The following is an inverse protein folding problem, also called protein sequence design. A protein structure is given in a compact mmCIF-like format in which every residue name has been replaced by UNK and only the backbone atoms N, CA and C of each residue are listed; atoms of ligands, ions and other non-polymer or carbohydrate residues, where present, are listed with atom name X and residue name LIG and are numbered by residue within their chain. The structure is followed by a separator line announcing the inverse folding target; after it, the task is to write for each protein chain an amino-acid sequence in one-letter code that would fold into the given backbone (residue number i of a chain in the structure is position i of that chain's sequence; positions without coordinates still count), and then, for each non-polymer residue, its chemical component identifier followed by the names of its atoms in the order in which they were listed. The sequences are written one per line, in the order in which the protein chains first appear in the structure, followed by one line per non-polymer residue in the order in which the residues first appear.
data_IF_423377370582
#
_entry.id   IF_423377370582
#
_cell.length_a   1.000
_cell.length_b   1.000
_cell.length_c   1.000
_cell.angle_alpha   90.00
_cell.angle_beta   90.00
_cell.angle_gamma   90.00
#
_symmetry.space_group_name_H-M   'P 1'
#
loop_
_entity.id
_entity.type
_entity.pdbx_description
1 polymer ?
#
# COMPACT_ATOMS: atom_id res chain seq x y z
N UNK A 1 14.09 -28.17 -1.55
CA UNK A 1 12.45 -27.87 -1.11
C UNK A 1 12.30 -26.20 -1.00
N UNK A 2 11.72 -26.23 -1.58
CA UNK A 2 11.21 -24.69 -2.18
C UNK A 2 9.97 -24.82 -1.02
N UNK A 3 10.22 -24.09 0.16
CA UNK A 3 9.20 -24.16 0.95
C UNK A 3 8.93 -22.34 1.06
N UNK A 4 7.43 -22.49 -0.46
CA UNK A 4 6.94 -20.94 -0.20
C UNK A 4 6.27 -20.47 0.62
N UNK A 5 6.77 -19.41 1.12
CA UNK A 5 5.83 -18.42 2.05
C UNK A 5 4.34 -18.81 3.04
N UNK A 6 3.85 -20.03 3.67
CA UNK A 6 2.59 -19.29 3.61
C UNK A 6 1.95 -18.68 5.10
N UNK A 7 0.82 -18.22 4.59
CA UNK A 7 0.24 -17.38 5.62
C UNK A 7 -1.10 -18.00 6.41
N UNK A 8 -1.41 -17.14 7.36
CA UNK A 8 -2.93 -17.72 7.80
C UNK A 8 -4.07 -17.12 6.79
N UNK A 9 -4.44 -17.63 5.99
CA UNK A 9 -5.32 -17.09 4.91
C UNK A 9 -6.57 -16.65 5.57
N UNK A 10 -7.29 -17.16 6.96
CA UNK A 10 -8.60 -17.23 7.70
C UNK A 10 -8.33 -15.76 8.38
N UNK A 11 -7.36 -15.51 8.76
CA UNK A 11 -6.62 -13.92 9.17
C UNK A 11 -6.64 -12.87 8.43
N UNK A 12 -7.17 -13.14 7.03
CA UNK A 12 -6.97 -11.77 6.19
C UNK A 12 -8.00 -11.47 5.58
N UNK A 13 -9.26 -12.91 5.24
CA UNK A 13 -10.00 -12.77 4.79
C UNK A 13 -10.77 -11.41 5.31
N UNK A 14 -11.54 -11.21 3.98
CA UNK A 14 -12.25 -9.68 4.13
C UNK A 14 -13.43 -9.63 4.92
N UNK A 15 -13.52 -8.68 5.92
CA UNK A 15 -14.05 -8.71 6.48
C UNK A 15 -14.71 -6.53 7.27
N UNK A 16 -16.02 -6.55 6.51
CA UNK A 16 -16.71 -5.32 6.62
C UNK A 16 -16.91 -4.82 7.74
N UNK A 17 -16.91 -4.97 9.04
CA UNK A 17 -16.92 -5.25 10.14
C UNK A 17 -15.45 -4.26 10.77
N UNK A 18 -14.83 -5.57 10.64
CA UNK A 18 -13.14 -5.05 10.90
C UNK A 18 -13.03 -3.36 9.88
N UNK A 19 -13.04 -3.44 8.54
CA UNK A 19 -13.28 -2.26 8.12
C UNK A 19 -13.56 -1.21 8.43
N UNK A 20 -15.07 -1.26 8.79
CA UNK A 20 -15.77 -0.30 9.21
C UNK A 20 -15.42 0.52 10.25
N UNK A 21 -14.80 -0.69 11.59
CA UNK A 21 -14.35 -0.07 13.01
C UNK A 21 -12.79 0.03 12.69
N UNK A 22 -11.90 -0.02 12.02
CA UNK A 22 -10.45 0.12 11.47
C UNK A 22 -10.53 1.73 11.00
N UNK A 23 -11.39 1.96 10.21
CA UNK A 23 -11.39 3.07 10.06
C UNK A 23 -12.26 4.50 10.51
N UNK A 24 -13.16 3.83 11.24
CA UNK A 24 -13.82 4.75 12.25
C UNK A 24 -12.70 4.90 13.14
N UNK A 25 -11.71 4.28 14.14
CA UNK A 25 -10.48 4.18 14.76
C UNK A 25 -9.26 5.23 14.17
N UNK A 26 -9.48 4.98 13.27
CA UNK A 26 -7.85 6.05 12.32
C UNK A 26 -8.59 7.25 11.74
N UNK A 27 -10.20 7.39 12.06
CA UNK A 27 -10.79 8.65 11.54
C UNK A 27 -10.45 9.21 9.65
N UNK A 28 -10.80 7.70 9.22
CA UNK A 28 -10.55 7.66 7.54
C UNK A 28 -11.82 7.20 7.08
N UNK A 29 -12.92 7.61 7.75
CA UNK A 29 -14.28 6.83 7.27
C UNK A 29 -14.58 6.84 5.63
N UNK A 30 -14.17 8.34 5.40
CA UNK A 30 -14.65 8.82 3.91
C UNK A 30 -13.59 8.82 3.15
N UNK A 31 -12.57 8.16 3.40
CA UNK A 31 -11.43 8.47 2.89
C UNK A 31 -11.10 7.39 1.50
N UNK A 32 -10.14 7.61 0.44
CA UNK A 32 -9.40 6.61 -0.15
C UNK A 32 -8.35 6.25 0.62
N UNK A 33 -7.91 5.07 0.68
CA UNK A 33 -6.88 5.00 1.72
C UNK A 33 -5.90 4.31 0.54
N UNK A 34 -4.81 4.58 0.39
CA UNK A 34 -4.21 3.62 0.14
C UNK A 34 -2.88 3.41 0.89
N UNK A 35 -2.21 2.28 1.08
CA UNK A 35 -1.49 1.91 2.44
C UNK A 35 -0.36 1.28 1.57
N UNK A 36 1.16 1.25 2.40
CA UNK A 36 2.13 0.44 2.04
C UNK A 36 2.57 -0.38 3.14
N UNK A 37 3.64 -1.59 3.44
CA UNK A 37 3.67 -2.31 4.60
C UNK A 37 4.90 -2.38 4.23
N UNK A 38 6.12 -1.84 5.22
CA UNK A 38 7.24 -2.57 4.74
C UNK A 38 8.43 -1.69 5.93
N UNK A 39 9.65 -2.13 5.81
CA UNK A 39 10.87 -1.59 6.58
C UNK A 39 11.04 -0.35 5.64
N UNK A 40 10.98 1.55 6.27
CA UNK A 40 11.91 2.48 5.79
C UNK A 40 13.30 2.10 4.97
N UNK A 41 13.67 1.60 4.45
CA UNK A 41 14.71 1.25 3.54
C UNK A 41 14.56 1.27 1.98
N UNK A 42 16.03 1.46 1.58
CA UNK A 42 15.96 1.70 -0.02
C UNK A 42 15.72 1.06 -0.55
N UNK A 43 15.33 0.09 -0.06
CA UNK A 43 14.87 -1.45 -0.98
C UNK A 43 13.22 -0.95 -1.57
N UNK A 44 12.35 -0.21 0.03
CA UNK A 44 10.71 -0.31 -0.38
C UNK A 44 10.69 1.25 -1.29
N UNK A 45 11.95 2.09 -1.26
CA UNK A 45 11.41 3.22 -2.25
C UNK A 45 10.40 4.15 -1.68
N UNK A 46 10.43 4.25 -0.66
CA UNK A 46 9.42 5.16 0.18
C UNK A 46 9.16 6.54 -0.15
N UNK A 47 10.32 6.80 -0.89
CA UNK A 47 10.68 8.72 -1.66
C UNK A 47 9.85 8.24 -2.73
N UNK A 48 9.63 7.28 -3.86
CA UNK A 48 9.21 7.05 -4.73
C UNK A 48 7.37 7.24 -4.36
N UNK A 49 7.21 6.26 -4.12
CA UNK A 49 5.92 5.76 -3.25
C UNK A 49 4.76 7.10 -2.96
N UNK A 50 5.89 8.01 -2.27
CA UNK A 50 5.11 9.72 -1.55
C UNK A 50 5.20 10.23 -2.78
N UNK A 51 5.92 10.29 -3.65
CA UNK A 51 5.58 11.22 -5.16
C UNK A 51 4.50 10.56 -5.81
N UNK A 52 4.51 9.65 -6.00
CA UNK A 52 3.23 8.63 -6.64
C UNK A 52 1.63 9.06 -6.00
N UNK A 53 1.38 9.61 -4.32
CA UNK A 53 0.81 9.55 -3.62
C UNK A 53 0.55 11.22 -3.68
N UNK A 54 1.26 11.91 -3.77
CA UNK A 54 1.42 13.19 -3.99
C UNK A 54 0.60 13.80 -5.53
N UNK A 55 1.03 12.87 -6.97
CA UNK A 55 0.11 13.21 -7.98
C UNK A 55 -1.12 12.67 -7.59
N UNK A 56 -1.55 11.65 -6.97
CA UNK A 56 -2.95 10.72 -7.11
C UNK A 56 -3.57 12.14 -5.56
N UNK A 57 -2.93 12.24 -4.92
CA UNK A 57 -3.22 13.30 -3.87
C UNK A 57 -4.07 14.67 -4.70
N UNK A 58 -3.41 15.20 -5.48
CA UNK A 58 -3.89 16.79 -6.47
C UNK A 58 -4.92 16.43 -6.85
N UNK A 59 -5.56 15.03 -7.77
CA UNK A 59 -6.73 14.60 -8.00
C UNK A 59 -7.60 14.45 -7.02
N UNK A 60 -7.37 13.84 -5.97
CA UNK A 60 -7.84 12.78 -5.06
C UNK A 60 -7.62 13.67 -3.27
N UNK A 61 -8.39 14.55 -3.52
CA UNK A 61 -7.73 15.17 -2.04
C UNK A 61 -8.71 15.09 -0.91
N UNK A 62 -9.42 13.81 -0.77
CA UNK A 62 -10.16 12.72 -0.15
C UNK A 62 -9.09 11.61 0.01
N UNK A 63 -7.70 11.50 -0.14
CA UNK A 63 -7.27 10.54 -0.06
C UNK A 63 -6.15 10.38 1.38
N UNK A 64 -6.16 9.56 1.48
CA UNK A 64 -4.77 8.85 2.81
C UNK A 64 -3.92 8.49 2.56
N UNK A 65 -2.63 8.34 3.18
CA UNK A 65 -1.63 7.16 2.87
C UNK A 65 -0.81 7.01 4.58
N UNK A 66 -1.38 5.48 4.33
CA UNK A 66 -0.84 4.52 5.54
C UNK A 66 0.62 4.04 5.10
N UNK A 67 1.52 4.13 5.84
CA UNK A 67 2.43 3.78 6.11
C UNK A 67 3.17 3.03 7.58
N UNK A 68 3.05 1.87 7.51
CA UNK A 68 3.34 0.72 8.06
C UNK A 68 4.26 -0.07 8.45
N UNK A 69 5.40 0.32 9.21
CA UNK A 69 6.67 -0.02 9.29
C UNK A 69 7.70 0.96 10.05
N UNK A 70 8.70 0.73 10.19
CA UNK A 70 9.79 1.44 10.79
C UNK A 70 11.29 1.04 9.74
N UNK A 71 12.43 2.25 10.25
CA UNK A 71 13.34 2.25 9.40
C UNK A 71 14.03 3.45 9.09
N UNK A 72 15.73 3.24 9.35
CA UNK A 72 16.32 4.49 9.02
C UNK A 72 16.19 5.48 8.18
N UNK A 73 15.01 5.24 6.96
CA UNK A 73 14.79 6.52 6.10
C UNK A 73 13.55 6.96 6.21
N UNK A 74 12.74 6.19 7.92
CA UNK A 74 11.76 7.25 7.93
C UNK A 74 11.56 8.85 8.16
N UNK A 75 12.74 9.31 8.60
CA UNK A 75 12.67 10.95 8.93
C UNK A 75 12.68 11.51 7.61
N UNK A 76 13.68 11.11 7.04
CA UNK A 76 13.94 11.24 5.45
C UNK A 76 12.49 11.52 4.69
N UNK A 77 11.49 10.33 4.65
CA UNK A 77 10.25 10.23 4.40
C UNK A 77 9.12 11.27 4.86
N UNK A 78 9.79 11.69 6.26
CA UNK A 78 8.52 12.71 6.44
C UNK A 78 9.16 13.94 6.30
N UNK A 79 10.16 14.53 5.80
CA UNK A 79 10.85 15.52 5.84
C UNK A 79 10.46 15.67 4.21
N UNK A 80 10.19 14.96 3.42
CA UNK A 80 9.85 14.73 1.92
C UNK A 80 7.79 15.05 2.47
N UNK A 81 7.26 14.43 2.65
CA UNK A 81 6.02 14.09 3.22
C UNK A 81 5.86 15.82 3.18
N UNK A 82 6.38 16.78 4.44
CA UNK A 82 6.11 17.86 4.84
C UNK A 82 6.33 18.74 3.44
N UNK A 83 7.79 18.87 3.04
CA UNK A 83 8.06 19.36 1.89
C UNK A 83 7.07 19.52 1.17
N UNK A 84 6.57 18.40 0.52
CA UNK A 84 5.26 17.97 -0.26
C UNK A 84 3.80 18.75 0.20
N UNK A 85 3.71 19.34 1.44
CA UNK A 85 2.31 19.70 1.75
C UNK A 85 1.05 18.61 2.47
N UNK A 86 2.13 17.77 2.43
CA UNK A 86 1.17 15.71 2.57
C UNK A 86 1.30 15.74 4.34
N UNK A 87 1.35 16.24 5.00
CA UNK A 87 1.32 15.71 6.45
C UNK A 87 0.11 15.57 6.85
N UNK A 88 -0.85 16.19 6.76
CA UNK A 88 -2.22 16.29 7.04
C UNK A 88 -3.03 14.92 6.39
N UNK A 89 -2.30 14.22 4.96
CA UNK A 89 -3.03 12.90 4.99
C UNK A 89 -2.01 11.65 4.51
N UNK A 90 -0.71 12.07 5.75
CA UNK A 90 0.34 10.83 5.22
C UNK A 90 0.26 10.20 6.64
N UNK A 91 -0.45 8.82 7.20
CA UNK A 91 0.00 8.97 8.67
C UNK A 91 0.71 7.38 8.72
N UNK A 92 1.88 7.91 9.58
CA UNK A 92 3.14 7.52 9.69
C UNK A 92 2.40 6.30 11.21
N UNK A 93 2.46 4.73 10.98
CA UNK A 93 1.94 4.06 12.16
C UNK A 93 2.78 3.20 12.89
N UNK A 94 4.31 3.19 12.46
CA UNK A 94 4.65 2.86 12.84
C UNK A 94 5.05 1.13 12.64
N UNK A 95 5.76 0.46 13.41
CA UNK A 95 5.69 -0.84 13.88
C UNK A 95 4.57 -1.56 14.48
N UNK A 96 3.23 -2.53 13.76
CA UNK A 96 2.04 -2.63 14.10
C UNK A 96 1.83 -4.55 14.12
N UNK A 97 1.17 -4.84 14.92
CA UNK A 97 0.91 -6.14 15.01
C UNK A 97 -0.65 -6.45 14.65
N UNK A 98 -1.45 -5.34 14.13
CA UNK A 98 -3.03 -5.51 13.74
C UNK A 98 -2.72 -5.10 11.83
N UNK A 99 -1.72 -5.67 11.42
CA UNK A 99 -1.51 -5.53 9.67
C UNK A 99 -2.83 -5.51 9.16
N UNK A 100 -3.08 -6.94 9.43
CA UNK A 100 -4.02 -7.56 8.87
C UNK A 100 -5.82 -6.66 9.19
N UNK A 101 -5.84 -6.07 9.97
CA UNK A 101 -6.93 -5.09 9.94
C UNK A 101 -6.36 -4.03 9.25
N UNK A 102 -5.62 -3.57 9.14
CA UNK A 102 -4.97 -2.24 8.35
C UNK A 102 -5.16 -2.03 7.01
N UNK A 103 -4.81 -3.50 6.53
CA UNK A 103 -5.37 -3.98 5.21
C UNK A 103 -6.38 -4.40 4.69
N UNK A 104 -7.63 -4.59 5.76
CA UNK A 104 -8.76 -4.56 5.40
C UNK A 104 -9.23 -2.93 5.46
N UNK A 105 -8.91 -2.01 6.30
CA UNK A 105 -9.76 -0.83 5.98
C UNK A 105 -8.48 -0.12 5.03
N UNK A 106 -7.92 -0.83 3.98
CA UNK A 106 -7.13 0.00 2.55
C UNK A 106 -8.05 0.11 1.49
N UNK A 107 -8.38 0.54 0.97
CA UNK A 107 -8.69 0.20 -0.87
C UNK A 107 -7.32 -0.16 -2.13
N UNK A 108 -6.25 0.29 -1.57
CA UNK A 108 -5.02 -0.30 -2.48
C UNK A 108 -4.05 -0.01 -1.84
N UNK A 109 -2.79 -1.23 -2.12
CA UNK A 109 -1.35 -1.70 -1.36
C UNK A 109 -0.58 -1.15 -2.85
N UNK A 110 -0.06 -0.05 -2.21
CA UNK A 110 1.40 0.49 -3.50
C UNK A 110 2.53 -0.17 -3.14
N UNK A 111 3.19 -0.67 -3.84
CA UNK A 111 4.72 -1.36 -3.73
C UNK A 111 5.55 -0.81 -4.45
N UNK A 112 5.96 0.55 -4.63
CA UNK A 112 7.13 0.81 -5.38
C UNK A 112 8.53 0.32 -5.43
N UNK A 113 8.68 -1.21 -4.88
CA UNK A 113 10.04 -1.40 -4.22
C UNK A 113 10.70 -1.73 -5.29
N UNK A 114 12.31 -1.64 -5.36
CA UNK A 114 12.91 -1.82 -6.30
C UNK A 114 13.57 -2.60 -6.53
N UNK A 115 13.08 -3.95 -5.38
CA UNK A 115 13.42 -5.14 -5.73
C UNK A 115 12.82 -5.90 -4.63
N UNK A 116 12.26 -7.31 -4.80
CA UNK A 116 11.76 -8.13 -3.80
C UNK A 116 11.47 -9.06 -3.92
N UNK A 117 11.40 -10.31 -3.48
CA UNK A 117 11.73 -11.68 -3.61
C UNK A 117 10.11 -12.00 -3.70
N UNK A 118 9.88 -12.94 -2.62
CA UNK A 118 8.28 -12.90 -2.51
C UNK A 118 8.15 -12.25 -1.55
N UNK A 119 7.56 -10.36 -1.36
CA UNK A 119 6.82 -10.25 0.08
C UNK A 119 5.81 -10.57 0.37
N UNK A 120 5.78 -11.00 1.51
CA UNK A 120 4.84 -11.28 2.54
C UNK A 120 3.66 -10.53 2.40
N UNK A 121 3.50 -9.49 2.61
CA UNK A 121 2.71 -8.23 2.70
C UNK A 121 2.34 -8.13 1.29
N UNK A 122 2.69 -8.78 0.31
CA UNK A 122 1.53 -8.50 -0.96
C UNK A 122 0.57 -10.09 -0.85
N UNK A 123 0.88 -10.87 -0.28
CA UNK A 123 0.80 -11.93 -0.32
C UNK A 123 -0.59 -11.71 0.63
N UNK A 124 -0.34 -10.96 1.89
CA UNK A 124 -1.70 -11.02 2.66
C UNK A 124 -2.00 -10.09 2.22
N UNK A 125 -2.06 -8.68 1.55
CA UNK A 125 -2.90 -7.74 0.70
C UNK A 125 -3.87 -8.45 0.13
N UNK A 126 -3.51 -9.47 -1.23
CA UNK A 126 -4.38 -10.09 -2.18
C UNK A 126 -5.34 -11.16 -1.38
N UNK A 127 -4.67 -11.82 -0.52
CA UNK A 127 -5.55 -12.77 1.07
C UNK A 127 -6.93 -11.79 1.60
N UNK A 128 -6.41 -10.14 1.35
CA UNK A 128 -7.64 -9.91 2.23
C UNK A 128 -8.44 -8.85 0.88
N UNK A 129 -8.56 -9.55 -0.76
CA UNK A 129 -9.21 -9.46 -1.78
C UNK A 129 -8.69 -7.43 -1.60
N UNK A 130 -7.61 -7.29 -1.36
CA UNK A 130 -6.94 -5.91 -1.51
C UNK A 130 -6.45 -5.95 -2.99
N UNK A 131 -6.83 -4.62 -4.32
CA UNK A 131 -6.10 -4.29 -4.66
C UNK A 131 -4.51 -3.91 -4.59
N UNK A 132 -3.63 -4.54 -5.89
CA UNK A 132 -2.33 -4.10 -5.36
C UNK A 132 -1.54 -3.75 -6.53
N UNK A 133 -1.11 -2.66 -6.47
CA UNK A 133 -0.03 -2.11 -7.78
C UNK A 133 1.31 -2.51 -7.31
N UNK A 134 2.05 -2.70 -7.92
CA UNK A 134 3.26 -3.24 -7.88
C UNK A 134 4.53 -1.95 -8.78
N UNK A 135 5.90 -2.33 -8.58
CA UNK A 135 6.66 -2.00 -9.56
C UNK A 135 7.04 -3.30 -10.09
N UNK A 136 7.12 -3.19 -11.90
CA UNK A 136 7.54 -4.31 -12.60
C UNK A 136 9.25 -4.99 -11.93
N UNK A 137 9.77 -4.70 -10.77
CA UNK A 137 11.51 -4.86 -10.64
C UNK A 137 10.56 -5.95 -9.46
N UNK A 138 9.65 -6.11 -9.00
CA UNK A 138 8.42 -7.86 -8.17
C UNK A 138 8.76 -8.70 -8.87
N UNK A 139 9.23 -9.74 -8.10
CA UNK A 139 8.59 -11.03 -9.27
C UNK A 139 7.26 -11.11 -10.18
N UNK A 140 7.08 -11.73 -10.84
CA UNK A 140 5.35 -11.64 -11.15
C UNK A 140 5.07 -13.05 -10.53
N UNK A 141 5.85 -14.22 -9.72
CA UNK A 141 5.30 -14.90 -8.94
C UNK A 141 4.60 -14.43 -7.78
N UNK A 142 4.76 -12.94 -7.60
CA UNK A 142 3.33 -12.70 -6.07
C UNK A 142 1.95 -12.21 -6.93
N UNK A 143 1.56 -12.28 -8.29
CA UNK A 143 0.42 -12.03 -8.67
C UNK A 143 0.07 -13.39 -8.19
N UNK A 144 -1.08 -13.44 -7.27
CA UNK A 144 -2.00 -14.44 -7.15
C UNK A 144 -3.36 -14.21 -7.19
N UNK A 145 -4.26 -12.90 -7.71
CA UNK A 145 -5.44 -12.49 -8.11
C UNK A 145 -5.29 -11.47 -9.43
N UNK A 146 -6.09 -11.69 -10.11
CA UNK A 146 -6.55 -10.78 -10.89
C UNK A 146 -6.15 -8.82 -10.45
N UNK A 147 -6.85 -8.39 -9.02
CA UNK A 147 -6.27 -7.34 -8.86
C UNK A 147 -4.98 -6.76 -8.49
N UNK A 148 -4.50 -7.32 -9.70
CA UNK A 148 -3.29 -6.40 -9.16
C UNK A 148 -2.24 -6.52 -10.91
N UNK A 149 -1.69 -5.22 -11.01
CA UNK A 149 -1.04 -4.37 -11.88
C UNK A 149 0.77 -4.24 -11.57
N UNK A 150 1.45 -4.04 -12.26
CA UNK A 150 2.48 -3.90 -12.27
C UNK A 150 2.88 -2.55 -13.06
N UNK A 151 3.61 -1.48 -12.56
CA UNK A 151 4.35 -0.82 -13.46
C UNK A 151 5.42 -0.11 -13.40
N UNK A 152 6.48 0.10 -14.48
CA UNK A 152 8.07 -0.04 -14.45
C UNK A 152 7.70 1.71 -13.40
N UNK A 153 8.87 1.51 -12.53
CA UNK A 153 9.67 2.45 -12.07
C UNK A 153 10.12 3.57 -12.39
N UNK A 154 10.48 3.66 -14.00
CA UNK A 154 10.99 4.38 -15.11
C UNK A 154 9.43 5.20 -15.74
N UNK A 155 8.26 4.51 -15.51
CA UNK A 155 7.37 5.52 -15.93
C UNK A 155 6.49 6.89 -15.62
N UNK A 156 6.21 7.46 -15.97
CA UNK A 156 5.70 8.68 -15.79
C UNK A 156 4.87 8.50 -14.02
N UNK A 157 4.83 9.53 -13.37
CA UNK A 157 3.80 9.51 -12.12
C UNK A 157 2.71 9.23 -12.35
N UNK A 158 1.79 9.88 -13.68
CA UNK A 158 0.75 10.42 -13.96
C UNK A 158 0.07 8.98 -14.52
N UNK A 159 1.09 8.08 -15.17
CA UNK A 159 0.63 6.30 -15.31
C UNK A 159 0.48 5.56 -14.28
N UNK A 160 1.24 5.70 -13.10
CA UNK A 160 1.06 5.04 -11.52
C UNK A 160 -0.12 5.58 -11.48
N UNK A 161 -0.59 7.00 -11.39
CA UNK A 161 -1.75 7.36 -10.96
C UNK A 161 -3.08 6.73 -11.34
N UNK A 162 -2.87 6.66 -13.53
CA UNK A 162 -3.75 5.76 -14.19
C UNK A 162 -4.05 4.34 -13.57
N UNK A 163 -3.31 3.95 -13.52
CA UNK A 163 -3.31 2.01 -12.62
C UNK A 163 -3.79 2.33 -11.16
N UNK A 164 -3.72 3.16 -10.69
CA UNK A 164 -4.32 3.46 -9.37
C UNK A 164 -5.59 3.31 -9.79
N UNK A 165 -6.24 4.26 -10.12
CA UNK A 165 -7.74 5.10 -10.81
C UNK A 165 -8.07 3.35 -11.30
N UNK A 166 -7.98 2.65 -11.87
CA UNK A 166 -8.63 1.39 -12.85
C UNK A 166 -8.35 0.88 -11.53
N UNK A 167 -7.50 0.19 -10.64
CA UNK A 167 -7.75 -1.18 -9.59
C UNK A 167 -9.21 -0.20 -8.61
N UNK A 168 -8.64 1.13 -8.40
CA UNK A 168 -9.80 1.56 -7.36
C UNK A 168 -11.48 1.46 -7.75
N UNK A 169 -11.40 1.09 -9.11
CA UNK A 169 -12.62 0.83 -9.94
C UNK A 169 -13.67 -0.80 -9.48
N UNK A 170 -11.84 -1.41 -9.32
CA UNK A 170 -12.47 -2.82 -8.92
C UNK A 170 -13.34 -3.27 -7.65
N UNK A 171 -13.80 -3.47 -7.31
CA UNK A 171 -14.80 -3.57 -5.76
C UNK A 171 -14.27 -4.76 -5.21
N UNK A 172 -14.07 -4.91 -3.93
CA UNK A 172 -13.32 -6.13 -2.94
C UNK A 172 -14.46 -7.48 -2.96
N UNK A 173 -13.81 -8.41 -3.46
CA UNK A 173 -14.35 -9.69 -3.66
C UNK A 173 -14.00 -10.31 -2.24
#
# INVERSE_FOLDING_TARGET
CLINNAIETDKYSYNENIRMKTRLDLKISDKIVITNVGRFHFQKNHSFLVNVFSEFYKKYPTSVLLLIGDGELMEEVKNQVKKLGLTDCVMFLGNRGDVDRLMQAADLLLMPSRFEGLPVSAIEAQASGLPCLFSDTITTQVKITESVKFESLEAKLEKWVEDMEELLKEHRK
#
